data_IF_980538412892
#
_entry.id   IF_980538412892
#
_cell.length_a   1.000
_cell.length_b   1.000
_cell.length_c   1.000
_cell.angle_alpha   90.00
_cell.angle_beta   90.00
_cell.angle_gamma   90.00
#
_symmetry.space_group_name_H-M   'P 1'
#
loop_
_entity.id
_entity.type
_entity.pdbx_description
1 polymer ?
#
# COMPACT_ATOMS: atom_id res chain seq x y z
N UNK A 1 1.24 23.85 20.40
CA UNK A 1 1.30 24.52 19.04
C UNK A 1 0.02 25.88 19.91
N UNK A 2 0.95 26.72 20.23
CA UNK A 2 0.26 28.06 20.91
C UNK A 2 0.62 29.25 19.71
N UNK A 3 1.07 29.09 18.32
CA UNK A 3 1.20 29.91 17.62
C UNK A 3 -0.07 30.60 17.30
N UNK A 4 0.25 32.30 17.20
CA UNK A 4 -0.76 33.22 17.25
C UNK A 4 -1.35 33.03 15.25
N UNK A 5 -0.31 32.07 14.71
CA UNK A 5 -0.97 32.12 13.00
C UNK A 5 -1.86 30.89 13.56
N UNK A 6 -1.60 29.78 14.20
CA UNK A 6 -2.39 28.59 14.06
C UNK A 6 -3.98 29.12 14.70
N UNK A 7 -3.75 29.72 15.75
CA UNK A 7 -4.85 30.21 16.79
C UNK A 7 -6.05 31.19 15.59
N UNK A 8 -5.40 32.08 14.77
CA UNK A 8 -5.95 32.76 13.59
C UNK A 8 -6.75 31.95 12.51
N UNK A 9 -5.61 30.73 11.91
CA UNK A 9 -6.26 30.11 11.05
C UNK A 9 -7.23 29.46 11.84
N UNK A 10 -7.44 28.85 12.48
CA UNK A 10 -8.10 27.62 13.17
C UNK A 10 -9.22 28.34 14.14
N UNK A 11 -9.38 29.83 13.96
CA UNK A 11 -10.70 30.71 14.58
C UNK A 11 -11.28 31.19 13.88
N UNK A 12 -11.13 30.90 12.28
CA UNK A 12 -11.72 30.89 11.12
C UNK A 12 -12.92 29.79 10.86
N UNK A 13 -12.19 28.55 11.63
CA UNK A 13 -13.20 27.64 11.04
C UNK A 13 -13.99 27.21 11.87
N UNK A 14 -15.83 26.41 11.44
CA UNK A 14 -16.85 26.21 12.31
C UNK A 14 -16.56 25.05 13.47
N UNK A 15 -17.15 25.44 14.60
CA UNK A 15 -17.10 24.83 15.47
C UNK A 15 -17.26 23.73 15.15
N UNK A 16 -18.42 23.10 14.23
CA UNK A 16 -18.97 21.61 14.28
C UNK A 16 -18.66 20.85 12.83
N UNK A 17 -17.99 22.14 11.59
CA UNK A 17 -18.61 21.63 9.97
C UNK A 17 -17.35 21.97 9.24
N UNK A 18 -15.83 21.58 9.71
CA UNK A 18 -14.71 21.76 9.25
C UNK A 18 -14.12 21.08 8.52
N UNK A 19 -13.39 21.25 7.49
CA UNK A 19 -12.73 20.49 6.68
C UNK A 19 -11.04 20.50 7.00
N UNK A 20 -10.48 19.25 7.14
CA UNK A 20 -8.91 19.82 7.01
C UNK A 20 -8.50 19.10 6.02
N UNK A 21 -7.09 19.57 5.32
CA UNK A 21 -6.45 18.35 4.39
C UNK A 21 -4.95 19.09 4.43
N UNK A 22 -4.02 18.20 4.26
CA UNK A 22 -2.87 18.66 4.45
C UNK A 22 -2.28 18.10 3.05
N UNK A 23 -0.86 18.54 2.82
CA UNK A 23 -0.50 18.46 1.62
C UNK A 23 1.22 19.39 1.52
N UNK A 24 1.71 18.94 0.95
CA UNK A 24 2.63 19.96 -0.01
C UNK A 24 2.97 19.75 -1.75
N UNK A 25 3.73 20.67 -1.84
CA UNK A 25 4.15 20.69 -3.26
C UNK A 25 3.70 19.52 -4.85
N UNK A 26 4.12 18.18 -4.14
CA UNK A 26 3.84 17.18 -5.07
C UNK A 26 2.57 16.31 -4.51
N UNK A 27 1.91 17.16 -3.53
CA UNK A 27 0.18 17.03 -3.72
C UNK A 27 -0.84 18.34 -4.65
N UNK A 28 -0.14 18.65 -4.83
CA UNK A 28 -1.10 20.13 -5.27
C UNK A 28 -1.69 20.08 -6.38
N UNK A 29 -1.56 19.47 -7.76
CA UNK A 29 -1.90 18.60 -8.86
C UNK A 29 -3.34 18.32 -8.47
N UNK A 30 -3.07 17.71 -7.61
CA UNK A 30 -4.29 16.46 -6.85
C UNK A 30 -5.27 17.41 -6.01
N UNK A 31 -4.83 18.50 -5.31
CA UNK A 31 -5.64 19.39 -4.52
C UNK A 31 -6.04 20.37 -5.18
N UNK A 32 -5.33 21.33 -6.17
CA UNK A 32 -6.34 21.56 -7.43
C UNK A 32 -7.28 21.43 -8.27
N UNK A 33 -7.00 19.96 -8.43
CA UNK A 33 -8.40 18.78 -8.89
C UNK A 33 -9.42 18.58 -7.87
N UNK A 34 -9.44 18.91 -6.97
CA UNK A 34 -10.47 18.51 -6.05
C UNK A 34 -10.78 19.83 -5.44
N UNK A 35 -10.27 20.66 -5.80
CA UNK A 35 -10.61 22.25 -5.77
C UNK A 35 -11.66 22.37 -6.58
N UNK A 36 -11.03 22.31 -7.87
CA UNK A 36 -12.17 22.35 -9.03
C UNK A 36 -13.33 21.66 -8.93
N UNK A 37 -13.30 20.14 -8.61
CA UNK A 37 -14.79 19.30 -7.83
C UNK A 37 -15.36 19.99 -7.36
N UNK A 38 -14.95 20.44 -6.34
CA UNK A 38 -15.73 21.25 -5.65
C UNK A 38 -16.04 22.39 -5.10
N UNK A 39 -15.54 23.29 -6.10
CA UNK A 39 -15.76 24.66 -6.35
C UNK A 39 -17.24 25.25 -5.76
N UNK A 40 -18.16 24.94 -6.61
CA UNK A 40 -19.58 25.34 -6.57
C UNK A 40 -20.50 24.30 -5.63
N UNK A 41 -19.92 23.59 -4.56
CA UNK A 41 -20.66 22.96 -3.28
C UNK A 41 -20.66 23.86 -2.11
N UNK A 42 -21.98 24.31 -1.86
CA UNK A 42 -22.33 25.07 -0.65
C UNK A 42 -20.80 24.75 0.43
N UNK A 43 -20.19 26.05 1.23
CA UNK A 43 -19.54 25.38 2.51
C UNK A 43 -18.45 24.54 2.23
N UNK A 44 -18.18 24.26 1.46
CA UNK A 44 -16.64 22.98 1.20
C UNK A 44 -15.63 24.59 1.09
N UNK A 45 -15.76 25.41 0.42
CA UNK A 45 -14.49 26.03 0.19
C UNK A 45 -14.32 27.25 1.55
N UNK A 46 -15.08 27.60 2.08
CA UNK A 46 -15.42 28.24 3.23
C UNK A 46 -15.15 27.73 4.50
N UNK A 47 -15.41 26.19 4.69
CA UNK A 47 -15.32 25.32 5.98
C UNK A 47 -13.86 24.88 5.72
N UNK A 48 -13.16 24.39 4.66
CA UNK A 48 -11.53 23.99 4.72
C UNK A 48 -10.75 24.74 5.00
N UNK A 49 -9.93 24.30 5.69
CA UNK A 49 -8.51 24.66 6.05
C UNK A 49 -7.94 23.68 5.21
N UNK A 50 -6.79 24.65 3.89
CA UNK A 50 -5.72 23.45 3.37
C UNK A 50 -4.27 24.29 4.14
N UNK A 51 -3.80 22.97 5.03
CA UNK A 51 -2.44 22.84 5.08
C UNK A 51 -1.47 22.57 4.58
N UNK A 52 -0.32 23.70 4.21
CA UNK A 52 0.42 23.53 3.56
C UNK A 52 1.81 23.43 3.93
N UNK A 53 2.33 22.01 3.65
CA UNK A 53 3.55 22.22 4.70
C UNK A 53 4.60 22.47 3.95
N UNK A 54 5.00 23.38 2.43
CA UNK A 54 5.56 23.75 2.22
C UNK A 54 5.16 24.90 1.76
N UNK A 55 6.50 26.08 0.96
CA UNK A 55 5.80 27.77 0.76
C UNK A 55 5.26 27.57 -0.54
N UNK A 56 5.99 26.75 -1.48
CA UNK A 56 5.73 26.87 -2.79
C UNK A 56 4.29 26.31 -2.97
N UNK A 57 3.52 25.39 -2.31
CA UNK A 57 2.19 25.07 -2.17
C UNK A 57 1.39 26.04 -1.53
N UNK A 58 1.62 26.85 -0.42
CA UNK A 58 0.84 27.87 -0.06
C UNK A 58 0.82 28.92 -1.12
N UNK A 59 2.06 29.54 -2.00
CA UNK A 59 2.24 30.09 -3.10
C UNK A 59 0.89 30.42 -3.72
N UNK A 60 1.06 28.50 -4.27
CA UNK A 60 0.46 28.43 -5.46
C UNK A 60 -1.21 28.63 -4.82
N UNK A 61 -1.77 28.38 -4.15
CA UNK A 61 -2.71 28.11 -3.23
C UNK A 61 -3.16 29.40 -3.02
N UNK A 62 -2.79 30.54 -3.43
CA UNK A 62 -3.13 31.63 -2.62
C UNK A 62 -2.88 32.66 -4.09
N UNK A 63 -2.43 32.22 -5.05
CA UNK A 63 -2.51 32.61 -6.53
C UNK A 63 -4.07 32.27 -6.96
N UNK A 64 -4.29 31.23 -6.52
CA UNK A 64 -5.23 30.26 -7.71
C UNK A 64 -6.98 30.46 -6.97
N UNK A 65 -6.60 30.26 -5.60
CA UNK A 65 -7.90 29.71 -4.20
C UNK A 65 -7.41 30.89 -3.51
N UNK A 66 -7.81 32.14 -3.89
CA UNK A 66 -7.64 33.38 -2.49
C UNK A 66 -8.58 33.35 -1.62
N UNK A 67 -9.59 32.54 -1.82
CA UNK A 67 -10.87 32.73 -0.58
C UNK A 67 -10.82 31.73 0.16
N UNK A 68 -10.36 29.89 -0.22
CA UNK A 68 -9.81 29.33 0.80
C UNK A 68 -9.05 29.55 2.19
N UNK A 69 -9.51 28.55 3.04
CA UNK A 69 -8.78 29.26 3.94
C UNK A 69 -7.73 28.40 4.03
N UNK A 70 -6.57 28.91 4.22
CA UNK A 70 -4.59 28.36 4.28
C UNK A 70 -3.96 28.49 5.85
N UNK A 71 -3.34 27.41 5.79
CA UNK A 71 -2.60 27.84 7.29
C UNK A 71 -1.14 26.89 6.28
N UNK A 72 -0.10 28.37 6.11
CA UNK A 72 1.42 27.85 5.71
C UNK A 72 1.41 27.34 7.13
N UNK A 73 2.62 26.17 7.06
CA UNK A 73 2.89 25.47 8.42
C UNK A 73 4.12 24.53 7.88
N UNK A 74 5.44 25.44 7.40
CA UNK A 74 6.48 24.79 7.17
C UNK A 74 6.83 23.69 7.66
N UNK A 75 7.49 22.47 6.92
CA UNK A 75 7.68 21.44 8.11
C UNK A 75 8.71 21.00 7.62
N UNK A 76 10.49 21.32 7.62
CA UNK A 76 11.18 20.73 7.08
C UNK A 76 11.16 19.18 7.09
N UNK A 77 11.59 18.93 5.11
CA UNK A 77 12.17 17.63 5.03
C UNK A 77 10.46 16.94 4.77
N UNK A 78 9.39 17.40 5.26
CA UNK A 78 7.92 17.09 4.67
C UNK A 78 7.62 17.67 2.70
N UNK A 79 8.16 18.74 2.66
CA UNK A 79 8.74 19.49 1.69
C UNK A 79 9.17 18.80 0.07
N UNK A 80 9.32 16.99 0.63
CA UNK A 80 9.77 15.96 -0.24
C UNK A 80 9.32 15.11 -0.48
N UNK A 81 9.24 14.20 -1.83
CA UNK A 81 8.05 13.18 -1.56
C UNK A 81 8.94 12.56 -0.68
N UNK A 82 7.61 11.52 0.00
CA UNK A 82 7.86 10.13 1.05
C UNK A 82 7.33 9.03 0.66
N UNK A 83 7.88 8.27 0.48
CA UNK A 83 7.22 6.45 0.67
C UNK A 83 6.58 5.91 1.93
N UNK A 84 5.86 4.84 2.09
CA UNK A 84 5.12 4.08 2.84
C UNK A 84 6.29 3.51 3.54
N UNK A 85 6.58 3.64 4.76
CA UNK A 85 7.62 3.44 5.69
C UNK A 85 8.62 3.93 6.07
N UNK A 86 8.94 4.63 5.35
CA UNK A 86 10.09 5.92 5.72
C UNK A 86 10.26 7.06 6.90
N UNK A 87 11.15 7.55 7.52
CA UNK A 87 11.27 8.48 8.32
C UNK A 87 10.14 9.64 8.20
N UNK A 88 10.62 9.97 7.45
CA UNK A 88 9.64 11.02 6.48
C UNK A 88 7.71 11.01 6.76
N UNK A 89 7.01 9.78 6.49
CA UNK A 89 5.89 9.23 6.48
C UNK A 89 5.49 8.76 7.78
N UNK A 90 6.43 8.54 8.55
CA UNK A 90 6.19 8.89 10.25
C UNK A 90 6.40 10.02 10.83
N UNK A 91 6.66 10.89 10.49
CA UNK A 91 7.04 12.47 10.68
C UNK A 91 5.66 13.24 10.37
N UNK A 92 5.10 12.24 8.91
CA UNK A 92 3.61 13.28 8.28
C UNK A 92 2.57 12.62 9.33
N UNK A 93 2.60 11.34 9.74
CA UNK A 93 1.41 10.76 10.95
C UNK A 93 1.69 11.17 12.04
N UNK A 94 2.83 11.79 12.69
CA UNK A 94 3.63 12.47 14.09
C UNK A 94 2.71 13.88 14.20
N UNK A 95 3.00 14.65 12.86
CA UNK A 95 2.64 15.65 12.75
C UNK A 95 1.02 15.93 12.59
N UNK A 96 0.15 15.31 11.74
CA UNK A 96 -1.24 14.88 11.66
C UNK A 96 -2.19 14.42 13.02
N UNK A 97 -1.53 13.60 13.51
CA UNK A 97 -2.08 13.11 14.86
C UNK A 97 -2.19 14.35 15.84
N UNK A 98 -1.11 15.03 16.20
CA UNK A 98 -0.60 16.41 16.99
C UNK A 98 -1.52 17.70 16.57
N UNK A 99 -1.81 17.70 14.96
CA UNK A 99 -2.70 18.75 14.72
C UNK A 99 -4.02 18.43 14.53
N UNK A 100 -4.69 17.03 14.65
CA UNK A 100 -5.69 16.73 15.03
C UNK A 100 -5.85 17.02 16.50
N UNK A 101 -5.24 16.66 17.37
CA UNK A 101 -5.31 16.62 18.82
C UNK A 101 -5.03 18.68 19.03
N UNK A 102 -4.72 19.27 18.77
CA UNK A 102 -4.95 20.67 18.57
C UNK A 102 -6.47 21.35 18.08
N UNK A 103 -6.56 20.74 17.21
CA UNK A 103 -8.18 20.83 17.15
C UNK A 103 -9.29 20.68 17.85
N UNK A 104 -9.35 19.98 18.68
CA UNK A 104 -9.95 19.23 19.14
C UNK A 104 -10.05 19.81 20.60
N UNK A 105 -8.81 20.56 20.92
CA UNK A 105 -8.55 21.00 22.10
C UNK A 105 -8.69 22.59 22.28
N UNK A 106 -8.84 22.90 20.84
CA UNK A 106 -9.91 24.26 20.43
C UNK A 106 -11.25 24.32 19.93
N UNK A 107 -11.83 23.67 20.28
CA UNK A 107 -13.05 22.80 20.37
C UNK A 107 -13.47 23.08 19.12
N UNK A 108 -13.18 22.47 18.10
CA UNK A 108 -13.14 22.40 16.53
C UNK A 108 -13.44 20.79 16.45
N UNK A 109 -14.60 20.49 16.39
CA UNK A 109 -15.00 19.30 15.13
C UNK A 109 -14.26 19.58 13.89
N UNK A 110 -14.07 18.66 13.18
CA UNK A 110 -13.33 18.61 12.10
C UNK A 110 -13.72 17.30 11.29
N UNK A 111 -13.76 17.28 9.65
CA UNK A 111 -13.05 16.30 9.10
C UNK A 111 -11.91 16.58 8.32
N UNK A 112 -11.02 14.84 8.56
CA UNK A 112 -9.63 15.08 7.93
C UNK A 112 -10.44 14.20 6.66
N UNK A 113 -9.62 14.61 5.71
CA UNK A 113 -9.78 14.89 3.76
C UNK A 113 -8.41 14.53 3.59
N UNK A 114 -8.76 13.68 2.05
CA UNK A 114 -8.02 13.76 1.71
C UNK A 114 -8.20 14.58 0.11
N UNK A 115 -7.08 14.94 -0.89
CA UNK A 115 -7.22 15.45 -1.95
C UNK A 115 -7.59 14.62 -3.32
N UNK A 116 -7.70 12.85 -3.05
CA UNK A 116 -7.60 12.19 -4.04
C UNK A 116 -9.13 11.47 -3.80
N UNK A 117 -10.75 12.16 -3.67
CA UNK A 117 -11.72 11.84 -3.57
C UNK A 117 -12.31 12.99 -4.40
N UNK A 118 -13.20 12.09 -5.13
CA UNK A 118 -14.12 13.07 -6.38
C UNK A 118 -15.28 12.49 -5.17
N UNK A 119 -16.40 14.20 -4.93
CA UNK A 119 -17.13 14.55 -4.53
C UNK A 119 -18.67 14.81 -5.55
N UNK A 120 -19.40 13.76 -5.00
CA UNK A 120 -20.71 14.50 -5.58
C UNK A 120 -21.77 15.49 -4.76
N UNK A 121 -21.28 15.66 -3.96
CA UNK A 121 -22.50 16.31 -2.84
C UNK A 121 -21.07 16.72 -1.76
N UNK A 122 -21.53 18.14 -1.29
CA UNK A 122 -20.97 18.37 0.36
C UNK A 122 -21.33 17.41 1.16
N UNK A 123 -20.62 17.13 1.85
CA UNK A 123 -20.62 16.33 3.26
C UNK A 123 -21.43 17.28 3.77
N UNK A 124 -21.44 18.39 4.46
CA UNK A 124 -22.40 19.51 5.20
C UNK A 124 -23.86 19.55 4.91
N UNK A 125 -23.97 18.86 3.51
CA UNK A 125 -25.64 18.80 3.24
C UNK A 125 -26.21 17.24 3.39
N UNK A 126 -25.57 16.34 3.65
CA UNK A 126 -25.85 14.76 4.49
C UNK A 126 -26.25 14.77 6.03
N UNK A 127 -27.28 14.20 5.80
CA UNK A 127 -27.92 14.13 7.62
C UNK A 127 -26.37 12.36 7.65
N UNK A 128 -25.87 12.67 8.55
CA UNK A 128 -25.09 11.07 8.76
C UNK A 128 -25.62 10.42 9.89
N UNK A 129 -26.00 8.81 9.65
CA UNK A 129 -27.21 8.55 10.95
C UNK A 129 -26.11 8.20 12.04
N UNK A 130 -25.02 7.88 12.12
CA UNK A 130 -24.28 7.43 13.65
C UNK A 130 -23.99 9.30 14.62
N UNK A 131 -24.71 9.52 15.15
CA UNK A 131 -24.66 10.85 15.77
C UNK A 131 -24.26 10.68 17.01
N UNK A 132 -23.49 9.41 18.08
CA UNK A 132 -23.32 9.35 19.07
C UNK A 132 -21.86 8.96 19.30
N UNK A 133 -21.09 8.53 18.25
CA UNK A 133 -19.44 8.47 18.10
C UNK A 133 -18.76 9.46 18.30
N UNK A 134 -17.65 9.16 18.73
CA UNK A 134 -16.55 10.79 19.32
C UNK A 134 -16.58 10.76 17.61
N UNK A 135 -15.69 9.77 17.28
CA UNK A 135 -14.75 9.53 15.93
C UNK A 135 -15.31 8.72 14.93
N UNK A 136 -15.43 8.76 13.66
CA UNK A 136 -16.31 8.62 12.87
C UNK A 136 -14.73 8.30 11.53
N UNK A 137 -14.82 6.52 11.22
CA UNK A 137 -14.29 6.17 10.36
C UNK A 137 -14.07 5.32 9.17
N UNK A 138 -13.27 6.06 8.19
CA UNK A 138 -13.26 5.12 7.34
C UNK A 138 -12.95 3.66 7.39
N UNK A 139 -13.23 2.66 6.73
CA UNK A 139 -12.78 1.35 6.70
C UNK A 139 -11.91 0.56 6.10
N UNK A 140 -11.07 0.29 5.97
CA UNK A 140 -10.25 -0.86 4.68
C UNK A 140 -10.97 -1.95 3.76
N UNK A 141 -11.95 -2.09 4.15
CA UNK A 141 -12.83 -3.16 3.80
C UNK A 141 -14.45 -3.03 3.66
N UNK A 142 -14.97 -3.10 2.87
CA UNK A 142 -16.41 -2.96 2.17
C UNK A 142 -17.64 -3.69 3.41
N UNK A 143 -16.82 -5.19 4.06
CA UNK A 143 -17.62 -6.02 4.41
C UNK A 143 -16.63 -6.61 5.56
N UNK A 144 -17.14 -6.50 7.08
CA UNK A 144 -16.88 -7.39 8.10
C UNK A 144 -15.03 -7.06 8.58
N UNK A 145 -14.95 -6.06 8.27
CA UNK A 145 -13.14 -5.25 8.43
C UNK A 145 -13.60 -4.20 10.00
N UNK A 146 -12.71 -3.89 10.94
CA UNK A 146 -12.47 -3.56 11.94
C UNK A 146 -11.20 -2.71 11.39
N UNK A 147 -10.19 -2.88 10.55
CA UNK A 147 -9.23 -2.31 10.31
C UNK A 147 -10.12 -0.40 9.65
N UNK A 148 -9.00 0.59 10.61
CA UNK A 148 -9.62 1.40 9.90
C UNK A 148 -8.43 1.86 9.11
N UNK A 149 -8.71 2.60 8.02
CA UNK A 149 -8.26 2.99 6.89
C UNK A 149 -7.12 4.46 6.94
N UNK A 150 -8.21 4.98 8.11
CA UNK A 150 -7.60 6.18 8.35
C UNK A 150 -7.04 7.50 7.43
N UNK A 151 -7.54 7.40 6.51
CA UNK A 151 -7.31 8.82 5.32
C UNK A 151 -8.84 9.13 5.47
N UNK A 152 -9.88 8.93 5.94
CA UNK A 152 -10.94 9.86 6.00
C UNK A 152 -11.01 9.55 7.66
N UNK A 153 -11.65 10.96 8.11
CA UNK A 153 -12.19 10.31 9.42
C UNK A 153 -13.11 11.83 9.87
N UNK A 154 -14.34 11.65 10.81
CA UNK A 154 -15.16 13.06 11.33
C UNK A 154 -14.54 12.76 12.81
N UNK A 155 -13.77 13.88 13.78
CA UNK A 155 -13.41 14.11 15.09
C UNK A 155 -14.22 15.29 15.05
N UNK A 156 -15.20 14.86 16.31
CA UNK A 156 -16.34 15.68 17.11
C UNK A 156 -15.37 16.12 18.14
N UNK A 157 -15.38 17.47 18.99
CA UNK A 157 -14.48 18.25 19.88
C UNK A 157 -15.58 17.56 21.26
N UNK A 158 -15.40 15.90 21.62
CA UNK A 158 -15.64 15.61 22.53
C UNK A 158 -14.60 15.25 23.54
N UNK A 159 -14.58 15.02 25.35
CA UNK A 159 -13.49 14.65 25.93
C UNK A 159 -13.40 13.07 25.52
N UNK A 160 -13.94 12.79 24.87
CA UNK A 160 -13.56 11.33 24.33
C UNK A 160 -12.41 11.91 23.23
N UNK A 161 -12.85 12.23 22.01
CA UNK A 161 -11.77 12.45 21.17
C UNK A 161 -10.63 13.31 21.48
N UNK A 162 -10.72 14.16 22.69
CA UNK A 162 -9.49 14.62 23.15
C UNK A 162 -8.77 13.66 23.93
N UNK A 163 -9.21 12.81 24.58
CA UNK A 163 -8.30 11.85 25.15
C UNK A 163 -7.46 11.17 23.92
N UNK A 164 -8.38 10.61 23.05
CA UNK A 164 -7.93 9.89 22.22
C UNK A 164 -6.74 10.59 21.31
N UNK A 165 -6.66 11.78 21.02
CA UNK A 165 -6.01 12.52 20.10
C UNK A 165 -4.58 12.42 20.90
N UNK A 166 -5.00 13.08 22.14
CA UNK A 166 -3.48 12.96 23.38
C UNK A 166 -2.67 11.78 23.35
N UNK A 167 -3.22 10.62 23.40
CA UNK A 167 -2.77 9.42 23.68
C UNK A 167 -2.09 9.11 22.06
N UNK A 168 -3.23 9.15 20.89
CA UNK A 168 -2.21 8.79 19.87
C UNK A 168 -1.03 9.86 19.39
N UNK A 169 -0.98 10.53 19.59
CA UNK A 169 -0.09 11.86 19.38
C UNK A 169 1.31 11.28 20.29
N UNK A 170 0.93 10.89 21.63
CA UNK A 170 1.89 10.77 22.87
C UNK A 170 2.80 9.77 22.24
N UNK A 171 2.08 8.54 21.85
CA UNK A 171 2.48 7.10 21.32
C UNK A 171 3.18 7.25 19.96
N UNK A 172 2.91 8.10 19.13
CA UNK A 172 3.68 7.97 17.72
C UNK A 172 4.70 9.15 17.57
N UNK A 173 5.38 9.62 19.61
CA UNK A 173 6.55 10.01 19.30
C UNK A 173 7.15 8.77 19.51
N UNK A 174 7.07 7.86 19.97
CA UNK A 174 8.00 6.79 20.14
C UNK A 174 7.86 5.88 20.13
N UNK A 175 6.57 5.20 18.98
CA UNK A 175 6.39 3.98 18.29
C UNK A 175 6.69 4.45 17.01
N UNK A 176 7.30 3.59 15.99
CA UNK A 176 7.33 3.88 14.35
C UNK A 176 6.05 2.74 13.90
N UNK A 177 5.02 3.77 13.86
CA UNK A 177 3.49 3.27 13.40
C UNK A 177 2.84 4.38 12.90
N UNK A 178 2.19 3.87 11.65
CA UNK A 178 1.26 4.71 11.03
C UNK A 178 -0.04 4.85 11.85
N UNK A 179 -0.26 5.90 11.72
CA UNK A 179 -1.74 6.38 12.74
C UNK A 179 -2.80 5.96 12.93
N UNK A 180 -3.02 5.11 11.25
CA UNK A 180 -4.47 4.58 10.80
C UNK A 180 -4.07 3.17 11.82
N UNK A 181 -2.88 2.87 11.77
CA UNK A 181 -2.77 1.16 12.41
C UNK A 181 -2.87 1.37 13.87
N UNK A 182 -2.59 2.44 14.70
CA UNK A 182 -2.95 2.94 15.90
C UNK A 182 -4.22 3.18 16.38
N UNK A 183 -4.69 4.04 15.54
CA UNK A 183 -6.37 4.60 15.65
C UNK A 183 -6.96 2.92 15.36
N UNK A 184 -6.78 2.31 14.87
CA UNK A 184 -7.65 0.57 15.15
C UNK A 184 -7.54 0.15 16.22
N UNK A 185 -6.32 0.19 16.79
CA UNK A 185 -5.91 -0.56 18.28
C UNK A 185 -7.15 0.42 18.86
N UNK A 186 -6.52 2.18 19.49
CA UNK A 186 -6.95 2.72 19.88
C UNK A 186 -8.23 2.66 20.27
N UNK A 187 -9.57 2.82 19.05
CA UNK A 187 -10.76 2.01 18.42
C UNK A 187 -11.15 1.11 19.30
N UNK A 188 -10.46 0.33 19.00
CA UNK A 188 -10.74 -1.41 19.45
C UNK A 188 -10.70 -1.92 20.50
N UNK A 189 -10.08 -0.97 21.47
CA UNK A 189 -9.70 -1.19 22.90
C UNK A 189 -10.65 -0.41 23.59
N UNK A 190 -11.38 0.56 23.34
CA UNK A 190 -12.85 1.28 23.21
C UNK A 190 -12.83 2.31 24.57
N UNK A 191 -11.27 2.22 25.11
CA UNK A 191 -10.74 3.09 26.52
C UNK A 191 -10.90 4.64 26.29
N UNK A 192 -10.87 5.37 25.52
CA UNK A 192 -10.44 6.66 25.10
C UNK A 192 -11.61 7.44 24.08
N UNK A 193 -12.23 7.15 23.30
CA UNK A 193 -13.14 7.56 22.44
C UNK A 193 -13.95 6.50 22.10
N UNK A 194 -15.63 6.70 21.97
CA UNK A 194 -16.43 5.65 20.83
C UNK A 194 -16.21 5.91 19.54
N UNK A 195 -15.48 4.98 18.66
CA UNK A 195 -15.43 4.93 17.68
C UNK A 195 -16.35 4.24 17.07
N UNK A 196 -17.06 4.79 15.69
CA UNK A 196 -18.22 4.45 14.55
C UNK A 196 -17.26 4.42 13.29
N UNK A 197 -17.90 4.12 12.37
CA UNK A 197 -17.46 3.56 10.76
C UNK A 197 -18.72 4.85 9.95
N UNK A 198 -17.69 5.47 9.33
CA UNK A 198 -18.41 5.84 7.88
C UNK A 198 -19.24 4.63 7.22
N UNK A 199 -20.44 5.50 6.74
CA UNK A 199 -21.08 4.27 5.94
C UNK A 199 -20.36 4.21 4.46
N UNK A 200 -20.50 2.93 3.88
CA UNK A 200 -19.83 2.87 2.65
C UNK A 200 -20.96 3.71 1.12
N UNK A 201 -22.28 3.85 1.45
CA UNK A 201 -22.74 4.57 1.10
C UNK A 201 -22.45 6.42 1.00
N UNK A 202 -22.08 6.58 2.06
CA UNK A 202 -21.09 8.18 2.27
C UNK A 202 -20.10 8.25 1.22
N UNK A 203 -19.18 6.97 1.31
CA UNK A 203 -17.58 7.22 0.77
C UNK A 203 -17.36 5.73 0.21
N UNK A 204 -16.75 5.57 -0.77
CA UNK A 204 -16.46 4.07 -1.17
C UNK A 204 -15.41 4.46 -1.72
N UNK A 205 -14.79 3.18 -2.44
CA UNK A 205 -13.69 3.42 -3.05
C UNK A 205 -13.92 3.11 -4.86
N UNK A 206 -12.78 3.81 -5.53
CA UNK A 206 -13.03 3.68 -7.15
C UNK A 206 -13.74 2.36 -7.88
N UNK A 207 -13.03 1.61 -7.10
CA UNK A 207 -13.52 -0.61 -7.89
C UNK A 207 -15.11 -0.08 -7.90
N UNK A 208 -15.78 0.76 -6.69
CA UNK A 208 -16.86 0.48 -7.44
C UNK A 208 -17.66 1.25 -8.09
N UNK A 209 -17.09 2.19 -9.43
CA UNK A 209 -17.05 2.46 -10.19
C UNK A 209 -17.19 1.10 -11.60
N UNK A 210 -16.46 -0.03 -10.99
CA UNK A 210 -16.65 -1.60 -11.97
C UNK A 210 -17.50 -2.30 -11.27
N UNK A 211 -18.12 -2.12 -9.83
CA UNK A 211 -18.54 -3.06 -9.26
C UNK A 211 -20.45 -3.17 -9.58
N UNK A 212 -20.03 -4.74 -9.85
CA UNK A 212 -21.65 -5.16 -10.44
C UNK A 212 -22.41 -4.50 -9.62
N UNK A 213 -22.44 -4.01 -8.38
CA UNK A 213 -23.10 -3.44 -7.56
C UNK A 213 -23.66 -1.93 -7.86
N UNK A 214 -23.18 -1.48 -8.71
CA UNK A 214 -23.72 -0.40 -9.51
C UNK A 214 -24.61 -0.52 -9.94
N UNK A 215 -25.61 -1.59 -10.15
CA UNK A 215 -27.16 -1.75 -10.41
C UNK A 215 -27.92 -1.15 -8.95
N UNK A 216 -28.48 -0.19 -8.65
CA UNK A 216 -29.29 -0.14 -7.76
C UNK A 216 -29.55 1.76 -7.17
N UNK A 217 -30.13 2.11 -5.76
CA UNK A 217 -30.65 3.47 -5.85
C UNK A 217 -29.54 4.20 -4.50
N UNK A 218 -28.32 3.15 -4.88
CA UNK A 218 -26.96 3.50 -3.71
C UNK A 218 -25.75 4.17 -4.27
N UNK A 219 -25.90 5.28 -4.96
CA UNK A 219 -24.81 5.71 -5.54
C UNK A 219 -23.90 6.89 -4.16
N UNK A 220 -22.94 6.66 -4.28
CA UNK A 220 -22.12 7.02 -3.05
C UNK A 220 -22.03 8.53 -3.26
N UNK A 221 -21.73 9.19 -2.65
CA UNK A 221 -21.79 10.45 -2.47
C UNK A 221 -20.16 11.07 -2.52
N UNK A 222 -19.25 9.99 -2.19
CA UNK A 222 -17.81 10.64 -2.04
C UNK A 222 -17.07 9.23 -2.56
N UNK A 223 -16.12 9.13 -3.72
CA UNK A 223 -15.35 8.22 -4.24
C UNK A 223 -13.90 8.40 -4.05
N UNK A 224 -13.55 7.96 -3.52
CA UNK A 224 -12.10 7.83 -2.96
C UNK A 224 -10.90 6.77 -4.15
N UNK A 225 -9.94 7.46 -4.90
CA UNK A 225 -9.06 6.82 -5.89
C UNK A 225 -7.98 6.09 -5.20
N UNK A 226 -8.48 5.29 -4.28
CA UNK A 226 -7.03 5.02 -3.47
C UNK A 226 -6.20 3.82 -4.23
N UNK A 227 -4.57 3.68 -3.85
CA UNK A 227 -4.17 2.14 -4.65
C UNK A 227 -3.47 2.49 -6.42
N UNK A 228 -4.01 3.34 -6.75
CA UNK A 228 -3.34 4.08 -8.41
C UNK A 228 -2.18 4.36 -8.33
N UNK A 229 -1.37 2.73 -8.94
CA UNK A 229 0.31 2.86 -8.84
C UNK A 229 0.50 2.48 -10.47
N UNK A 230 -0.76 1.70 -11.26
CA UNK A 230 -0.10 1.07 -12.54
C UNK A 230 -0.73 2.07 -13.94
N UNK A 231 -0.77 3.41 -13.77
CA UNK A 231 -1.60 4.16 -14.90
C UNK A 231 -0.51 5.22 -14.91
N UNK A 232 0.99 5.24 -14.89
CA UNK A 232 1.84 6.56 -14.83
C UNK A 232 1.92 7.79 -13.33
N UNK A 233 0.38 6.95 -13.20
CA UNK A 233 0.81 7.73 -11.49
C UNK A 233 -0.51 8.20 -11.36
N UNK A 234 -0.91 9.01 -9.71
CA UNK A 234 -2.51 8.76 -9.44
C UNK A 234 -3.51 9.95 -10.24
N UNK A 235 -2.59 10.92 -10.53
CA UNK A 235 -3.34 11.80 -11.42
C UNK A 235 -3.77 11.73 -12.96
N UNK A 236 -2.88 10.54 -13.51
CA UNK A 236 -3.00 10.55 -14.98
C UNK A 236 -4.41 9.55 -14.99
N UNK A 237 -4.33 8.04 -13.98
CA UNK A 237 -5.85 7.07 -13.62
C UNK A 237 -7.05 8.21 -13.83
N UNK A 238 -7.07 9.09 -12.85
CA UNK A 238 -7.91 9.80 -12.70
C UNK A 238 -8.22 10.62 -13.76
N UNK A 239 -7.63 10.73 -14.67
CA UNK A 239 -7.73 11.64 -16.60
C UNK A 239 -8.66 10.34 -17.12
N UNK A 240 -7.82 9.39 -17.45
CA UNK A 240 -8.03 8.25 -18.08
C UNK A 240 -9.96 7.54 -17.03
N UNK A 241 -10.36 7.63 -16.07
CA UNK A 241 -11.27 7.66 -16.00
C UNK A 241 -12.56 8.57 -16.04
N UNK A 242 -11.86 9.97 -16.72
CA UNK A 242 -12.87 11.09 -16.52
C UNK A 242 -12.83 12.11 -15.27
N UNK A 243 -12.44 11.97 -14.38
CA UNK A 243 -11.91 12.25 -13.15
C UNK A 243 -11.13 13.64 -13.08
N UNK A 244 -10.80 14.13 -14.27
CA UNK A 244 -9.75 15.50 -14.11
C UNK A 244 -10.18 17.03 -14.32
N UNK A 245 -10.01 17.67 -13.92
CA UNK A 245 -11.06 18.96 -13.54
C UNK A 245 -10.43 20.22 -13.94
N UNK A 246 -9.25 19.96 -14.50
CA UNK A 246 -8.36 21.37 -14.34
C UNK A 246 -8.61 21.59 -16.23
N UNK A 247 -8.38 22.56 -16.63
CA UNK A 247 -7.80 23.18 -18.39
C UNK A 247 -6.16 22.54 -18.43
N UNK A 248 -6.03 22.57 -19.57
CA UNK A 248 -4.89 22.52 -20.46
C UNK A 248 -4.25 23.68 -19.84
N UNK A 249 -4.44 25.03 -19.11
CA UNK A 249 -3.49 25.49 -18.07
C UNK A 249 -2.97 25.07 -17.18
N UNK A 250 -4.07 23.71 -16.32
CA UNK A 250 -3.54 23.02 -15.38
C UNK A 250 -4.27 24.25 -13.84
N UNK A 251 -4.71 25.03 -13.67
CA UNK A 251 -4.97 26.27 -12.96
C UNK A 251 -6.37 26.28 -13.22
N UNK A 252 -6.83 26.47 -14.53
CA UNK A 252 -8.31 27.15 -14.18
C UNK A 252 -9.27 25.99 -14.41
N UNK A 253 -10.65 26.18 -13.08
CA UNK A 253 -11.79 24.53 -13.32
C UNK A 253 -12.33 24.69 -14.45
N UNK A 254 -12.49 23.26 -14.82
CA UNK A 254 -13.00 22.67 -15.97
C UNK A 254 -14.45 22.12 -15.41
N UNK A 255 -15.52 23.14 -15.53
CA UNK A 255 -16.76 22.78 -14.99
C UNK A 255 -17.54 21.86 -15.80
N UNK A 256 -17.44 21.79 -17.09
CA UNK A 256 -17.70 21.06 -18.13
C UNK A 256 -17.38 19.32 -17.85
N UNK A 257 -16.09 19.02 -17.49
CA UNK A 257 -15.69 18.11 -16.78
C UNK A 257 -16.40 17.14 -15.18
N UNK A 258 -16.46 18.20 -14.29
CA UNK A 258 -16.91 17.91 -13.30
C UNK A 258 -18.68 17.49 -13.64
N UNK A 259 -19.20 18.35 -14.07
CA UNK A 259 -20.82 17.59 -15.04
C UNK A 259 -20.73 16.51 -15.36
N UNK A 260 -19.69 16.08 -16.32
CA UNK A 260 -19.18 14.73 -17.19
C UNK A 260 -19.08 13.72 -15.91
N UNK A 261 -18.05 14.10 -14.97
CA UNK A 261 -18.13 13.34 -13.88
C UNK A 261 -19.07 13.12 -13.27
N UNK A 262 -19.73 13.62 -12.46
CA UNK A 262 -21.24 13.51 -11.98
C UNK A 262 -22.32 12.30 -12.89
N UNK A 263 -22.71 12.82 -14.21
CA UNK A 263 -23.15 11.74 -14.80
C UNK A 263 -22.31 10.62 -15.34
N UNK A 264 -21.11 10.21 -15.12
CA UNK A 264 -20.34 9.06 -14.83
C UNK A 264 -20.88 8.03 -13.95
N UNK A 265 -21.17 8.62 -12.57
CA UNK A 265 -21.10 8.29 -11.18
C UNK A 265 -22.81 8.18 -11.25
N UNK A 266 -23.52 8.76 -11.81
CA UNK A 266 -25.45 8.63 -11.79
C UNK A 266 -25.89 8.04 -12.92
N UNK A 267 -24.85 8.00 -14.15
CA UNK A 267 -25.84 7.17 -15.29
C UNK A 267 -24.92 5.94 -15.26
N UNK A 268 -25.81 5.06 -14.97
CA UNK A 268 -25.56 3.34 -15.03
C UNK A 268 -25.31 2.63 -15.99
N UNK A 269 -24.74 3.52 -17.59
CA UNK A 269 -24.85 2.92 -18.28
C UNK A 269 -23.29 2.24 -18.36
N UNK A 270 -23.18 0.75 -18.28
CA UNK A 270 -22.05 -0.15 -18.82
C UNK A 270 -21.26 0.48 -20.05
N UNK A 271 -20.11 1.35 -20.13
CA UNK A 271 -19.02 1.04 -20.46
C UNK A 271 -18.23 -0.39 -20.43
N UNK A 272 -18.36 -1.04 -20.92
CA UNK A 272 -17.10 -2.74 -20.96
C UNK A 272 -16.09 -1.99 -21.50
N UNK A 273 -15.12 -1.29 -20.52
CA UNK A 273 -14.34 -1.50 -20.27
C UNK A 273 -13.39 -2.15 -19.30
N UNK A 274 -12.87 -3.47 -20.08
CA UNK A 274 -12.42 -4.75 -18.67
C UNK A 274 -11.44 -4.41 -17.79
N UNK A 275 -12.19 -4.86 -16.66
CA UNK A 275 -11.18 -3.88 -15.54
C UNK A 275 -10.13 -5.10 -14.84
N UNK A 276 -9.04 -4.87 -16.01
CA UNK A 276 -7.76 -5.29 -15.58
C UNK A 276 -7.60 -5.36 -14.10
N UNK A 277 -7.71 -6.67 -13.77
CA UNK A 277 -7.56 -6.91 -12.41
C UNK A 277 -6.83 -6.38 -11.96
N UNK A 278 -6.70 -5.12 -11.21
CA UNK A 278 -5.63 -4.84 -10.04
C UNK A 278 -5.30 -5.73 -9.24
N UNK A 279 -3.76 -6.33 -10.00
CA UNK A 279 -3.08 -7.10 -9.22
C UNK A 279 -2.62 -5.93 -8.04
N UNK A 280 -2.81 -7.02 -6.63
CA UNK A 280 -2.65 -6.22 -5.28
C UNK A 280 -0.80 -5.53 -5.40
N UNK A 281 -0.46 -4.39 -5.00
CA UNK A 281 0.52 -3.75 -4.44
C UNK A 281 1.41 -4.45 -4.27
N UNK A 282 2.86 -4.34 -4.57
CA UNK A 282 3.93 -5.53 -4.21
C UNK A 282 4.25 -5.34 -3.13
N UNK A 283 4.16 -4.01 -2.30
CA UNK A 283 3.55 -3.88 -0.64
C UNK A 283 2.28 -4.62 -0.02
N UNK A 284 1.12 -5.00 -0.55
CA UNK A 284 0.73 -5.51 -0.23
C UNK A 284 0.86 -6.96 -0.31
N UNK A 285 1.12 -7.29 -1.63
CA UNK A 285 1.39 -9.42 -1.39
C UNK A 285 2.82 -9.38 -0.36
N UNK A 286 3.46 -8.02 -0.24
CA UNK A 286 4.64 -8.51 0.72
C UNK A 286 4.28 -8.43 2.23
N UNK A 287 3.17 -7.47 2.56
CA UNK A 287 2.49 -7.57 4.02
C UNK A 287 2.05 -8.77 3.95
N UNK A 288 0.84 -9.33 3.49
CA UNK A 288 0.26 -10.70 2.83
C UNK A 288 1.14 -11.61 3.54
N UNK A 289 1.90 -11.87 2.45
CA UNK A 289 3.32 -13.01 2.96
C UNK A 289 3.98 -13.13 4.86
N UNK A 290 4.60 -12.37 5.18
CA UNK A 290 4.87 -11.69 6.45
C UNK A 290 4.05 -11.44 7.30
N UNK A 291 2.72 -11.57 7.20
CA UNK A 291 1.43 -12.03 8.09
C UNK A 291 0.95 -13.44 8.22
N UNK A 292 1.06 -13.75 6.84
CA UNK A 292 0.86 -15.84 6.75
C UNK A 292 2.16 -16.02 7.51
N UNK A 293 3.15 -15.81 6.99
CA UNK A 293 4.32 -16.23 7.84
C UNK A 293 4.28 -16.11 9.76
N UNK A 294 3.88 -15.27 10.19
CA UNK A 294 3.86 -14.71 11.57
C UNK A 294 2.56 -15.62 11.75
N UNK A 295 1.34 -15.55 11.39
CA UNK A 295 0.76 -16.48 12.02
C UNK A 295 0.95 -18.22 11.91
N UNK A 296 1.96 -18.28 10.92
CA UNK A 296 2.05 -19.67 11.09
C UNK A 296 2.59 -20.22 12.28
N UNK A 297 4.01 -18.99 13.15
CA UNK A 297 5.11 -19.24 13.49
C UNK A 297 4.34 -19.12 15.17
N UNK A 298 3.21 -18.01 14.87
CA UNK A 298 2.03 -18.23 15.99
C UNK A 298 1.54 -19.26 16.58
N UNK A 299 0.79 -19.79 15.65
CA UNK A 299 0.41 -21.59 15.81
C UNK A 299 0.82 -22.21 15.91
N UNK A 300 2.34 -22.21 15.37
CA UNK A 300 3.29 -23.28 15.63
C UNK A 300 3.81 -23.10 17.21
N UNK A 301 4.22 -22.07 17.91
CA UNK A 301 4.47 -21.29 19.20
C UNK A 301 3.28 -22.43 19.80
N UNK A 302 1.67 -21.88 19.59
CA UNK A 302 0.64 -21.82 20.50
C UNK A 302 0.75 -24.16 20.32
N UNK A 303 0.61 -24.59 19.43
CA UNK A 303 1.34 -26.05 19.17
C UNK A 303 2.08 -26.89 20.23
N UNK A 304 3.40 -25.60 19.99
CA UNK A 304 3.96 -26.47 21.31
C UNK A 304 4.23 -26.07 22.58
N UNK A 305 3.83 -24.84 23.15
CA UNK A 305 2.84 -25.27 24.25
C UNK A 305 2.06 -25.59 24.84
N UNK A 306 1.04 -26.50 23.65
CA UNK A 306 -0.20 -26.87 24.05
C UNK A 306 0.43 -28.74 23.86
N UNK A 307 1.63 -29.13 23.27
CA UNK A 307 1.80 -30.40 23.29
C UNK A 307 2.85 -30.74 24.60
N UNK A 308 3.49 -29.24 25.33
CA UNK A 308 4.59 -29.24 26.29
C UNK A 308 3.50 -29.09 27.67
N UNK A 309 2.06 -28.94 27.51
CA UNK A 309 1.28 -29.05 28.33
C UNK A 309 0.49 -30.44 28.51
N UNK A 310 0.42 -31.44 27.45
CA UNK A 310 0.16 -32.61 27.82
C UNK A 310 0.73 -33.35 27.44
N UNK A 311 2.16 -33.52 27.75
CA UNK A 311 3.18 -34.13 28.30
C UNK A 311 3.39 -35.42 27.54
N UNK A 312 2.50 -35.16 25.93
CA UNK A 312 2.66 -36.50 25.11
C UNK A 312 3.64 -36.19 23.97
N UNK A 313 5.09 -36.26 23.72
CA UNK A 313 5.74 -36.69 23.26
C UNK A 313 6.30 -38.10 22.07
N UNK A 314 5.56 -38.50 21.51
CA UNK A 314 6.52 -39.93 20.61
C UNK A 314 7.09 -39.34 19.49
N UNK A 315 8.36 -39.53 20.32
CA UNK A 315 9.84 -39.55 18.95
C UNK A 315 9.28 -41.14 17.96
N UNK A 316 8.64 -40.57 16.83
CA UNK A 316 8.81 -41.35 15.58
C UNK A 316 7.52 -41.15 14.64
N UNK A 317 7.60 -39.80 13.64
CA UNK A 317 6.59 -40.20 12.24
C UNK A 317 5.49 -39.80 12.52
N UNK A 318 6.16 -38.11 12.41
CA UNK A 318 5.10 -36.94 12.19
C UNK A 318 6.00 -36.43 10.58
N UNK A 319 5.65 -37.15 9.11
CA UNK A 319 5.39 -36.86 8.19
C UNK A 319 4.42 -35.59 8.32
N UNK A 320 4.31 -34.24 8.51
CA UNK A 320 3.41 -33.19 8.11
C UNK A 320 3.78 -33.28 7.09
N UNK A 321 2.46 -33.69 5.98
CA UNK A 321 1.91 -33.37 4.75
C UNK A 321 2.12 -31.76 4.12
N UNK A 322 3.16 -31.12 4.40
CA UNK A 322 3.06 -29.62 4.30
C UNK A 322 2.62 -29.22 3.17
N UNK A 323 2.28 -27.78 2.65
CA UNK A 323 1.96 -27.70 1.68
C UNK A 323 2.99 -26.91 1.20
N UNK A 324 3.85 -26.82 1.50
CA UNK A 324 5.48 -26.04 0.53
C UNK A 324 5.92 -27.77 0.16
N UNK A 325 6.70 -27.46 -0.68
CA UNK A 325 7.06 -28.35 -1.51
C UNK A 325 8.30 -29.30 -0.98
N UNK A 326 8.77 -30.69 -1.36
CA UNK A 326 9.72 -31.57 -0.76
C UNK A 326 11.22 -31.13 -0.50
N UNK A 327 11.71 -30.89 0.55
CA UNK A 327 12.96 -30.42 -0.25
C UNK A 327 13.93 -31.76 -0.09
N UNK A 328 14.65 -31.41 -1.03
CA UNK A 328 15.53 -32.57 -2.05
C UNK A 328 16.95 -32.03 -1.63
N UNK A 329 17.40 -33.12 -0.79
CA UNK A 329 19.03 -33.13 -0.49
C UNK A 329 20.00 -33.42 -1.30
N UNK A 330 20.93 -32.51 -1.82
CA UNK A 330 22.15 -32.81 -2.09
C UNK A 330 23.15 -32.05 -1.79
N UNK A 331 24.18 -33.26 -1.54
CA UNK A 331 25.90 -32.73 -0.87
C UNK A 331 24.94 -31.71 0.19
N UNK A 332 25.89 -30.87 0.76
CA UNK A 332 26.12 -30.25 1.89
C UNK A 332 24.53 -29.02 1.90
N UNK A 333 23.88 -29.35 1.01
CA UNK A 333 22.50 -28.08 0.32
C UNK A 333 21.36 -28.92 0.47
N UNK A 334 19.91 -28.10 0.76
CA UNK A 334 18.44 -28.74 0.78
C UNK A 334 18.23 -27.44 -0.57
N UNK A 335 17.58 -28.45 -1.25
CA UNK A 335 16.63 -27.69 -2.18
C UNK A 335 15.60 -27.57 -2.62
N UNK A 336 14.60 -26.67 -2.93
CA UNK A 336 13.37 -26.73 -2.83
C UNK A 336 12.61 -25.98 -4.03
N UNK A 337 11.73 -26.71 -4.83
CA UNK A 337 11.51 -25.89 -5.75
C UNK A 337 10.19 -25.48 -5.49
N UNK A 338 9.48 -24.23 -5.91
CA UNK A 338 8.60 -23.57 -5.09
C UNK A 338 7.41 -22.92 -6.71
N UNK A 339 6.62 -23.43 -6.93
CA UNK A 339 5.63 -23.49 -7.81
C UNK A 339 4.71 -21.98 -7.87
N UNK A 340 5.00 -21.04 -7.13
CA UNK A 340 4.45 -20.07 -7.23
C UNK A 340 5.30 -19.25 -8.00
N UNK A 341 4.15 -18.76 -9.09
CA UNK A 341 4.75 -17.73 -9.95
C UNK A 341 4.84 -15.92 -9.55
N UNK A 342 5.86 -15.86 -9.02
CA UNK A 342 6.55 -14.44 -9.07
C UNK A 342 7.35 -13.74 -9.06
N UNK A 343 7.84 -12.62 -9.24
CA UNK A 343 8.83 -11.85 -9.36
C UNK A 343 10.08 -12.69 -8.81
N UNK A 344 11.25 -12.03 -9.36
CA UNK A 344 12.74 -12.78 -9.01
C UNK A 344 13.15 -11.91 -7.31
N UNK A 345 12.75 -11.01 -7.00
CA UNK A 345 12.54 -10.68 -5.88
C UNK A 345 11.69 -10.87 -4.96
N UNK A 346 10.12 -11.15 -5.61
CA UNK A 346 9.21 -11.96 -4.75
C UNK A 346 9.72 -13.89 -4.42
N UNK A 347 10.66 -14.28 -5.17
CA UNK A 347 11.14 -15.78 -5.12
C UNK A 347 12.41 -15.49 -3.84
N UNK A 348 12.96 -14.49 -3.93
CA UNK A 348 13.85 -14.31 -3.43
C UNK A 348 13.41 -14.36 -1.41
N UNK A 349 12.57 -13.52 -1.37
CA UNK A 349 12.06 -13.00 -0.22
C UNK A 349 11.02 -14.62 0.29
N UNK A 350 10.36 -15.05 -0.59
CA UNK A 350 9.82 -16.69 -0.39
C UNK A 350 10.98 -17.51 -0.19
N UNK A 351 12.20 -17.57 -0.63
CA UNK A 351 12.95 -18.58 -0.42
C UNK A 351 14.18 -18.12 0.81
N UNK A 352 14.44 -16.96 1.39
CA UNK A 352 14.82 -16.33 2.68
C UNK A 352 13.58 -16.87 3.95
N UNK A 353 12.43 -16.75 3.56
CA UNK A 353 11.35 -17.05 4.73
C UNK A 353 11.19 -18.68 4.81
N UNK A 354 11.78 -19.34 3.99
CA UNK A 354 11.84 -20.71 4.28
C UNK A 354 13.49 -21.21 4.42
N UNK A 355 14.00 -20.32 5.19
CA UNK A 355 15.71 -20.23 5.78
C UNK A 355 16.60 -20.98 5.07
N UNK A 356 16.56 -20.09 3.77
CA UNK A 356 17.51 -20.43 2.41
C UNK A 356 17.52 -18.82 1.74
N UNK A 357 17.92 -19.12 0.46
CA UNK A 357 18.06 -17.92 -0.47
C UNK A 357 17.64 -18.51 -2.04
N UNK A 358 17.34 -18.01 -2.93
CA UNK A 358 17.51 -18.17 -4.21
C UNK A 358 18.55 -19.11 -4.33
N UNK A 359 18.37 -20.39 -5.41
CA UNK A 359 19.76 -21.31 -5.86
C UNK A 359 20.85 -20.86 -6.25
N UNK A 360 21.98 -20.30 -5.65
CA UNK A 360 23.27 -20.29 -5.89
C UNK A 360 23.81 -21.24 -6.98
N UNK A 361 24.38 -21.46 -7.65
CA UNK A 361 25.22 -23.07 -8.34
C UNK A 361 26.31 -22.92 -8.74
N UNK A 362 27.54 -23.54 -7.89
CA UNK A 362 28.48 -23.83 -7.82
C UNK A 362 29.08 -24.66 -8.44
N UNK A 363 28.63 -25.69 -8.60
CA UNK A 363 29.51 -26.36 -9.74
C UNK A 363 28.20 -27.22 -10.87
N UNK A 364 28.80 -28.13 -11.39
CA UNK A 364 28.16 -28.75 -12.53
C UNK A 364 27.05 -30.01 -11.87
N UNK A 365 27.47 -30.64 -10.94
CA UNK A 365 26.43 -31.40 -10.23
C UNK A 365 25.25 -30.74 -9.69
N UNK A 366 25.94 -29.82 -8.88
CA UNK A 366 24.32 -28.58 -8.64
C UNK A 366 23.35 -28.13 -9.72
N UNK A 367 24.40 -27.67 -10.83
CA UNK A 367 23.51 -27.49 -12.07
C UNK A 367 22.60 -28.98 -12.13
N UNK A 368 23.00 -29.72 -12.79
CA UNK A 368 22.20 -31.32 -13.19
C UNK A 368 20.99 -31.24 -12.37
N UNK A 369 21.44 -30.82 -10.77
CA UNK A 369 20.16 -31.36 -9.11
C UNK A 369 18.79 -30.36 -9.99
N UNK A 370 19.64 -29.33 -9.95
CA UNK A 370 18.62 -27.79 -10.12
C UNK A 370 17.50 -28.27 -11.94
N UNK A 371 18.33 -28.80 -12.10
CA UNK A 371 17.69 -28.81 -13.66
C UNK A 371 16.76 -30.10 -13.35
N UNK A 372 16.95 -31.04 -12.83
CA UNK A 372 16.17 -32.41 -12.68
C UNK A 372 14.95 -31.97 -11.41
N UNK A 373 14.80 -31.26 -10.60
CA UNK A 373 14.15 -30.29 -9.50
C UNK A 373 13.19 -29.48 -11.00
N UNK A 374 13.61 -28.47 -11.63
CA UNK A 374 12.90 -28.24 -11.97
C UNK A 374 12.40 -28.66 -13.23
N UNK A 375 12.57 -29.71 -13.82
CA UNK A 375 11.96 -31.04 -14.95
C UNK A 375 10.91 -31.72 -14.42
N UNK A 376 11.02 -31.94 -13.11
CA UNK A 376 9.94 -33.20 -12.53
C UNK A 376 8.76 -32.09 -12.08
N UNK A 377 8.70 -30.97 -12.37
CA UNK A 377 7.68 -30.01 -12.02
C UNK A 377 6.94 -29.45 -13.37
N UNK A 378 7.08 -30.09 -14.81
CA UNK A 378 6.70 -29.25 -15.86
C UNK A 378 6.95 -27.97 -16.11
N UNK A 379 8.08 -27.50 -15.53
CA UNK A 379 8.31 -25.94 -15.63
C UNK A 379 9.28 -25.95 -16.67
N UNK A 380 9.14 -24.92 -17.68
CA UNK A 380 10.15 -24.23 -18.70
C UNK A 380 11.27 -24.01 -18.25
N UNK A 381 11.02 -23.17 -17.17
CA UNK A 381 12.14 -22.21 -16.35
C UNK A 381 11.96 -21.96 -15.20
N UNK A 382 12.69 -21.45 -14.42
CA UNK A 382 12.43 -21.20 -13.01
C UNK A 382 13.70 -20.11 -12.40
N UNK A 383 13.46 -19.46 -11.62
CA UNK A 383 14.46 -18.17 -10.80
C UNK A 383 15.51 -19.03 -9.96
N UNK A 384 16.15 -18.64 -10.59
CA UNK A 384 17.39 -18.88 -9.69
C UNK A 384 18.38 -17.94 -9.34
N UNK A 385 19.34 -17.65 -8.42
CA UNK A 385 19.94 -16.73 -7.30
C UNK A 385 20.62 -15.65 -8.19
N UNK A 386 20.74 -15.42 -9.24
CA UNK A 386 22.14 -14.84 -9.99
C UNK A 386 21.31 -13.61 -10.43
N UNK A 387 21.50 -12.27 -9.96
CA UNK A 387 21.25 -11.10 -10.28
C UNK A 387 22.49 -10.36 -10.58
N UNK A 388 22.25 -9.27 -11.81
CA UNK A 388 22.74 -8.27 -12.17
C UNK A 388 22.51 -6.96 -11.56
N UNK A 389 23.27 -5.90 -10.73
CA UNK A 389 23.22 -4.80 -9.98
C UNK A 389 23.06 -3.97 -11.18
N UNK A 390 22.30 -2.36 -11.28
CA UNK A 390 22.23 -1.71 -11.91
C UNK A 390 23.96 -1.30 -12.08
N UNK A 391 24.16 -0.58 -13.29
CA UNK A 391 25.99 -0.47 -13.31
C UNK A 391 27.18 -1.44 -13.05
N UNK A 392 26.55 -2.80 -12.97
CA UNK A 392 27.64 -3.58 -12.69
C UNK A 392 27.78 -4.51 -13.92
N UNK A 393 29.08 -4.71 -14.39
CA UNK A 393 29.32 -5.90 -15.93
C UNK A 393 28.83 -7.32 -15.50
N UNK A 394 28.69 -7.36 -14.21
CA UNK A 394 28.88 -8.93 -13.61
C UNK A 394 27.64 -9.32 -13.04
N UNK A 395 27.12 -10.22 -12.91
CA UNK A 395 26.42 -11.54 -12.06
C UNK A 395 26.77 -11.47 -10.61
N UNK A 396 25.51 -11.46 -9.70
CA UNK A 396 25.88 -11.97 -8.12
C UNK A 396 25.29 -12.82 -7.76
N UNK A 397 25.67 -13.87 -6.29
CA UNK A 397 24.33 -14.21 -5.82
C UNK A 397 23.88 -13.82 -5.01
N UNK A 398 22.59 -13.86 -4.77
CA UNK A 398 21.58 -13.41 -3.17
C UNK A 398 22.34 -13.85 -2.18
N UNK A 399 22.88 -15.04 -2.18
CA UNK A 399 23.04 -15.49 -0.91
C UNK A 399 25.01 -15.22 -0.63
N UNK A 400 25.22 -14.31 -1.18
CA UNK A 400 26.91 -13.93 -1.08
C UNK A 400 27.66 -14.79 -1.44
N UNK A 401 27.41 -16.20 -2.26
CA UNK A 401 28.11 -17.08 -2.88
C UNK A 401 29.17 -16.40 -3.59
N UNK A 402 30.28 -17.17 -3.75
CA UNK A 402 31.42 -16.90 -5.62
C UNK A 402 30.43 -17.02 -6.34
N UNK A 403 30.45 -15.95 -7.74
CA UNK A 403 30.22 -16.07 -9.05
C UNK A 403 31.35 -16.86 -9.46
N UNK A 404 31.91 -18.00 -9.40
CA UNK A 404 32.79 -19.06 -9.76
C UNK A 404 32.43 -19.54 -10.87
N UNK A 405 31.00 -19.84 -11.20
CA UNK A 405 30.63 -21.18 -11.73
C UNK A 405 29.32 -20.41 -12.86
N UNK A 406 29.66 -21.17 -14.28
CA UNK A 406 28.52 -20.18 -15.07
C UNK A 406 27.89 -21.42 -16.22
N UNK A 407 26.27 -21.56 -15.97
CA UNK A 407 26.57 -22.65 -17.10
C UNK A 407 25.38 -21.91 -18.21
N UNK A 408 25.93 -20.82 -18.71
CA UNK A 408 24.89 -19.99 -19.96
C UNK A 408 24.40 -20.48 -21.51
N UNK A 409 23.07 -20.60 -21.55
CA UNK A 409 22.60 -20.54 -22.84
C UNK A 409 23.67 -19.99 -24.26
N UNK A 410 23.49 -20.42 -24.88
CA UNK A 410 23.64 -20.28 -26.48
C UNK A 410 23.43 -18.20 -26.58
N UNK A 411 24.29 -17.54 -26.95
CA UNK A 411 23.62 -16.16 -27.09
C UNK A 411 23.96 -15.63 -25.30
N UNK A 412 23.41 -16.04 -24.33
CA UNK A 412 23.76 -16.09 -22.83
C UNK A 412 24.31 -15.31 -22.51
N UNK A 413 24.67 -14.33 -21.52
CA UNK A 413 23.74 -13.22 -21.36
C UNK A 413 23.46 -12.48 -22.46
N UNK A 414 22.33 -12.41 -22.86
CA UNK A 414 21.63 -11.07 -23.43
C UNK A 414 22.02 -9.94 -23.73
N UNK A 415 22.47 -8.93 -24.75
CA UNK A 415 23.17 -7.65 -24.47
C UNK A 415 22.24 -6.73 -24.16
N UNK A 416 20.65 -6.79 -23.67
CA UNK A 416 19.85 -5.47 -23.06
C UNK A 416 20.08 -5.27 -21.25
N UNK A 417 20.33 -3.95 -21.52
CA UNK A 417 19.95 -3.38 -20.03
C UNK A 417 18.91 -3.62 -19.23
N UNK A 418 18.13 -4.63 -19.47
CA UNK A 418 17.00 -5.15 -18.69
C UNK A 418 17.04 -6.68 -18.36
N UNK A 419 17.54 -7.33 -18.86
CA UNK A 419 17.32 -8.82 -18.32
C UNK A 419 18.50 -9.22 -17.35
N UNK A 420 18.40 -8.43 -16.32
CA UNK A 420 19.16 -8.54 -14.72
C UNK A 420 19.23 -9.87 -14.24
N UNK A 421 18.27 -10.46 -14.47
CA UNK A 421 17.99 -11.60 -13.38
C UNK A 421 18.02 -13.16 -14.06
N UNK A 422 18.47 -14.04 -13.13
CA UNK A 422 18.96 -15.20 -14.01
C UNK A 422 18.05 -16.22 -13.75
N UNK A 423 17.60 -17.25 -14.74
CA UNK A 423 16.52 -18.51 -14.83
C UNK A 423 17.62 -19.78 -15.41
N UNK A 424 16.91 -20.81 -14.78
CA UNK A 424 17.35 -21.77 -15.76
C UNK A 424 16.36 -22.29 -16.07
N UNK A 425 16.98 -22.66 -17.44
CA UNK A 425 15.94 -23.02 -19.01
C UNK A 425 15.92 -24.78 -19.26
N UNK A 426 15.03 -25.43 -18.85
CA UNK A 426 14.64 -27.00 -19.23
C UNK A 426 13.81 -27.13 -20.59
N UNK A 427 14.72 -27.64 -21.04
CA UNK A 427 13.91 -28.02 -22.60
C UNK A 427 14.52 -27.52 -24.49
N UNK A 428 15.20 -26.72 -24.10
CA UNK A 428 15.51 -25.67 -24.88
C UNK A 428 16.54 -26.51 -26.12
N UNK A 429 17.15 -27.44 -25.94
CA UNK A 429 17.87 -28.52 -26.74
C UNK A 429 17.93 -30.37 -25.96
N UNK A 430 17.84 -30.86 -26.76
CA UNK A 430 18.02 -32.80 -26.09
C UNK A 430 19.35 -33.12 -26.17
N UNK A 431 19.84 -32.29 -26.73
CA UNK A 431 21.45 -32.61 -26.67
C UNK A 431 22.05 -32.37 -25.14
N UNK A 432 21.65 -31.65 -24.72
CA UNK A 432 22.46 -30.68 -23.43
C UNK A 432 22.29 -31.28 -22.45
N UNK A 433 22.67 -32.05 -21.61
CA UNK A 433 22.48 -32.97 -20.48
C UNK A 433 22.76 -32.11 -19.21
N UNK A 434 22.61 -30.50 -19.77
CA UNK A 434 22.60 -29.29 -18.54
C UNK A 434 21.63 -28.51 -18.40
N UNK A 435 20.92 -28.10 -17.55
CA UNK A 435 19.67 -26.47 -17.85
C UNK A 435 20.94 -25.46 -18.31
N UNK A 436 20.36 -24.99 -19.17
CA UNK A 436 21.42 -24.17 -19.34
C UNK A 436 20.68 -22.22 -19.08
N UNK A 437 21.45 -21.49 -19.20
CA UNK A 437 21.09 -20.60 -17.97
C UNK A 437 20.16 -19.08 -19.02
N UNK A 438 19.52 -18.98 -18.49
CA UNK A 438 18.82 -17.85 -18.98
C UNK A 438 19.27 -16.60 -18.77
N UNK A 439 18.79 -15.47 -18.88
CA UNK A 439 18.82 -14.39 -18.15
C UNK A 439 17.49 -13.28 -18.91
N UNK A 440 16.52 -12.63 -18.08
CA UNK A 440 15.35 -12.69 -18.36
C UNK A 440 15.00 -11.01 -17.79
N UNK A 441 13.61 -10.55 -17.63
CA UNK A 441 13.42 -9.28 -16.39
C UNK A 441 12.72 -9.69 -15.29
N UNK A 442 13.32 -8.88 -14.46
CA UNK A 442 13.21 -9.62 -13.18
C UNK A 442 11.66 -9.58 -12.49
N UNK A 443 10.80 -8.76 -13.38
CA UNK A 443 9.85 -8.67 -12.86
C UNK A 443 8.52 -9.06 -13.83
N UNK A 444 8.68 -10.29 -14.62
CA UNK A 444 8.81 -11.68 -15.07
C UNK A 444 8.59 -12.59 -13.71
N UNK A 445 7.03 -13.00 -14.01
CA UNK A 445 6.02 -13.77 -13.02
C UNK A 445 6.63 -15.42 -13.50
N UNK A 446 7.34 -16.62 -12.76
CA UNK A 446 7.68 -17.75 -12.89
C UNK A 446 8.07 -18.47 -12.17
N UNK A 447 7.97 -19.58 -11.47
CA UNK A 447 8.77 -20.32 -10.54
C UNK A 447 10.14 -20.20 -10.23
N UNK A 448 10.44 -20.36 -8.98
CA UNK A 448 11.76 -20.61 -8.50
C UNK A 448 12.07 -21.71 -7.50
N UNK A 449 13.67 -21.78 -7.50
CA UNK A 449 14.02 -22.75 -6.97
C UNK A 449 14.97 -21.79 -5.75
N UNK A 450 14.96 -22.53 -4.37
CA UNK A 450 15.68 -22.17 -2.97
C UNK A 450 16.37 -23.34 -2.46
N UNK A 451 17.41 -22.77 -2.16
CA UNK A 451 18.59 -23.86 -1.66
C UNK A 451 18.71 -22.62 -0.02
N UNK A 452 19.42 -23.97 0.39
CA UNK A 452 19.87 -23.65 2.37
C UNK A 452 21.02 -24.35 2.40
N UNK A 453 21.66 -24.60 3.69
CA UNK A 453 22.71 -25.65 4.21
C UNK A 453 21.86 -26.82 4.94
N UNK A 454 22.49 -27.52 4.64
CA UNK A 454 22.17 -28.85 5.35
C UNK A 454 22.58 -28.60 6.90
N UNK A 455 21.70 -28.83 7.79
CA UNK A 455 22.65 -28.93 9.12
C UNK A 455 23.24 -29.76 9.52
N UNK A 456 24.36 -29.70 9.79
CA UNK A 456 25.81 -30.82 10.51
C UNK A 456 24.97 -31.19 11.93
N UNK A 457 24.33 -32.15 11.96
CA UNK A 457 24.33 -33.05 13.30
C UNK A 457 25.60 -33.72 13.58
#
# INVERSE_FOLDING_TARGET
MKSEHFQSAVGKLSSENSFVLMQNRHALNMTMNWLCNTKNMLGVHENVLLVSLDKEADDMLALTFPNVNRLKWVVPCLDKPFNYGDGLYQLFFLFRSNFARALVESDKSFWMIQQDTFWRKSLLSLEIKSDSSDILFDRAAEQGGSLIAGGYYRARSTPGSKAFFKKLSSDLEWWYSPDNTYMTTLCAEGTTAKCGSIPFDLITNWHWLYSPSRIGDNVPFLIQFDGFTKLGGKLNALKELGFYFLNSDGVSCNDEAVDKAVRIVETQNRTSTTADSVSPSYSHLQFGLYQSIIDQLYNALLFLSAAAASGDLPVEGIVARSQFGKWIAFDEHLYLYNTNEVSWLGAEAYCVSMGGHLASINSASEADTIARIVNAHIGNAAWIGGRRVESSPTFSWSDGTAWNFTNWDDGKPGGLSRFDCVEVLVGSDPSNKFSAWGNFYCDFLQPSVCRKSRART
#
